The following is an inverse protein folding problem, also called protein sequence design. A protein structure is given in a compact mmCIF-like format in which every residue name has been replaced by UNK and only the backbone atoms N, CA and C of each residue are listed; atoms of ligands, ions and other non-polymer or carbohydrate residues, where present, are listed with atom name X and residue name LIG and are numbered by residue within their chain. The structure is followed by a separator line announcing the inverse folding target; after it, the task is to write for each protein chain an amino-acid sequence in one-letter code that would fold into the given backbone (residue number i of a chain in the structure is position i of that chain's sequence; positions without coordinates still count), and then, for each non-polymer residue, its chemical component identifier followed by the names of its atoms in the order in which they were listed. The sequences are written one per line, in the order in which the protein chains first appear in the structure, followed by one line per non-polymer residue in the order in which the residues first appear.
data_IF_729443555914
#
_entry.id   IF_729443555914
#
_cell.length_a   1.000
_cell.length_b   1.000
_cell.length_c   1.000
_cell.angle_alpha   90.00
_cell.angle_beta   90.00
_cell.angle_gamma   90.00
#
_symmetry.space_group_name_H-M   'P 1'
#
loop_
_entity.id
_entity.type
_entity.pdbx_description
1 polymer ?
#
# COMPACT_ATOMS: atom_id res chain seq x y z
N UNK A 1 -17.48 10.89 -19.07
CA UNK A 1 -16.34 11.21 -19.02
C UNK A 1 -15.40 10.04 -18.13
N UNK A 2 -13.96 10.39 -18.43
CA UNK A 2 -12.82 9.60 -18.06
C UNK A 2 -12.14 10.22 -17.33
N UNK A 3 -11.90 8.83 -15.75
CA UNK A 3 -10.69 9.77 -14.87
C UNK A 3 -10.00 9.01 -14.65
N UNK A 4 -8.39 9.41 -16.04
CA UNK A 4 -7.46 8.92 -15.88
C UNK A 4 -6.35 9.49 -15.42
N UNK A 5 -6.47 11.07 -15.64
CA UNK A 5 -5.02 11.42 -14.97
C UNK A 5 -4.52 11.21 -13.28
N UNK A 6 -5.57 10.61 -12.87
CA UNK A 6 -5.69 10.67 -11.12
C UNK A 6 -4.79 9.24 -10.83
N UNK A 7 -5.18 8.54 -11.68
CA UNK A 7 -4.50 6.92 -11.29
C UNK A 7 -3.33 7.05 -12.09
N UNK A 8 -3.16 7.47 -13.00
CA UNK A 8 -2.01 8.05 -13.95
C UNK A 8 -0.76 8.62 -13.23
N UNK A 9 -1.22 9.27 -12.12
CA UNK A 9 -0.50 10.21 -11.31
C UNK A 9 0.26 9.43 -10.31
N UNK A 10 -0.47 8.48 -9.66
CA UNK A 10 -0.76 7.45 -8.67
C UNK A 10 0.37 6.50 -8.80
N UNK A 11 0.07 5.98 -10.12
CA UNK A 11 0.86 4.85 -10.79
C UNK A 11 2.24 5.42 -11.13
N UNK A 12 2.18 6.72 -11.51
CA UNK A 12 3.53 6.87 -11.66
C UNK A 12 4.42 7.30 -10.49
N UNK A 13 3.97 7.64 -8.69
CA UNK A 13 4.57 8.12 -7.88
C UNK A 13 4.55 6.40 -7.52
N UNK A 14 4.43 5.38 -7.62
CA UNK A 14 4.47 4.22 -6.62
C UNK A 14 6.10 3.44 -7.41
N UNK A 15 5.59 4.31 -8.95
CA UNK A 15 7.12 3.12 -9.77
C UNK A 15 8.01 4.22 -9.53
N UNK A 16 7.91 5.72 -9.42
CA UNK A 16 9.02 6.35 -8.70
C UNK A 16 9.72 5.65 -7.50
N UNK A 17 8.99 5.54 -6.61
CA UNK A 17 9.58 5.26 -4.86
C UNK A 17 10.25 3.43 -5.56
N UNK A 18 10.35 3.22 -6.10
CA UNK A 18 10.44 1.65 -6.19
C UNK A 18 11.87 2.44 -7.31
N UNK A 19 11.84 2.93 -8.13
CA UNK A 19 12.94 3.26 -8.73
C UNK A 19 14.17 3.60 -8.21
N UNK A 20 13.61 4.57 -7.21
CA UNK A 20 14.63 5.93 -6.47
C UNK A 20 14.74 5.26 -4.90
N UNK A 21 14.12 3.78 -4.64
CA UNK A 21 14.51 3.15 -3.20
C UNK A 21 14.33 3.86 -2.25
N UNK A 22 13.01 4.74 -1.91
CA UNK A 22 12.74 5.71 -1.64
C UNK A 22 12.39 5.69 -0.10
N UNK A 23 12.12 4.18 0.08
CA UNK A 23 11.55 3.75 1.29
C UNK A 23 10.13 4.93 1.91
N UNK A 24 9.44 4.76 1.27
CA UNK A 24 8.30 5.74 1.40
C UNK A 24 7.09 4.87 2.04
N UNK A 25 6.20 5.51 2.35
CA UNK A 25 5.30 5.29 2.90
C UNK A 25 3.86 5.57 2.00
N UNK A 26 2.88 4.32 1.13
CA UNK A 26 2.40 4.76 0.28
C UNK A 26 1.34 3.73 0.63
N UNK A 27 -0.19 4.11 0.14
CA UNK A 27 -1.16 3.24 0.26
C UNK A 27 -1.24 2.48 -0.61
N UNK A 28 -0.74 1.23 -0.84
CA UNK A 28 -0.82 -0.13 -2.20
C UNK A 28 -1.39 -1.05 -1.44
N UNK A 29 -2.38 -2.07 -2.73
CA UNK A 29 -2.55 -3.54 -2.69
C UNK A 29 -0.98 -4.56 -2.40
N UNK A 30 -1.44 -5.28 -1.27
CA UNK A 30 -0.37 -6.07 -1.21
C UNK A 30 -1.25 -6.98 -0.82
N UNK A 31 -0.90 -8.62 -0.87
CA UNK A 31 -1.49 -10.03 -0.60
C UNK A 31 -1.29 -10.16 0.99
N UNK A 32 -1.86 -9.50 1.98
CA UNK A 32 -1.71 -9.70 3.19
C UNK A 32 -1.39 -11.39 3.95
N UNK A 33 -0.87 -11.41 4.33
CA UNK A 33 -0.50 -12.28 5.58
C UNK A 33 -0.51 -12.00 7.00
N UNK A 34 -1.54 -12.93 7.63
CA UNK A 34 -1.25 -12.82 9.34
C UNK A 34 -1.47 -11.05 9.27
N UNK A 35 -2.49 -10.25 8.79
CA UNK A 35 -2.69 -9.23 8.85
C UNK A 35 -4.14 -8.47 9.99
N UNK A 36 -4.28 -8.57 11.17
CA UNK A 36 -4.82 -8.37 11.51
C UNK A 36 -6.34 -9.57 11.83
N UNK A 37 -5.60 -10.81 11.51
CA UNK A 37 -6.49 -11.61 11.17
C UNK A 37 -6.63 -12.04 9.40
N UNK A 38 -6.11 -11.34 8.55
CA UNK A 38 -6.67 -11.25 7.46
C UNK A 38 -5.33 -11.92 6.67
N UNK A 39 -5.71 -13.03 5.89
CA UNK A 39 -4.74 -13.80 5.09
C UNK A 39 -5.10 -14.05 3.63
N UNK A 40 -4.18 -14.15 2.89
CA UNK A 40 -3.95 -14.15 0.89
C UNK A 40 -5.04 -13.49 0.59
N UNK A 41 -5.74 -12.20 1.23
CA UNK A 41 -6.24 -11.13 -0.06
C UNK A 41 -5.56 -10.11 -0.01
N UNK A 42 -5.84 -9.34 -0.93
CA UNK A 42 -5.05 -8.17 -1.32
C UNK A 42 -5.73 -6.89 -1.27
N UNK A 43 -5.06 -5.78 -0.01
CA UNK A 43 -5.90 -4.83 0.64
C UNK A 43 -5.17 -3.83 0.31
N UNK A 44 -5.29 -2.35 0.08
CA UNK A 44 -5.09 -1.36 0.24
C UNK A 44 -4.64 -0.88 1.76
N UNK A 45 -3.24 -1.50 2.45
CA UNK A 45 -2.66 -0.67 3.34
C UNK A 45 -1.22 -0.22 3.82
N UNK A 46 -1.30 0.80 4.36
CA UNK A 46 -0.15 1.56 4.65
C UNK A 46 1.16 0.30 4.48
N UNK A 47 2.07 1.12 3.39
CA UNK A 47 3.14 0.11 3.06
C UNK A 47 4.33 0.90 2.94
N UNK A 48 5.44 0.22 3.48
CA UNK A 48 7.12 0.75 2.79
C UNK A 48 7.15 0.61 1.50
N UNK A 49 7.07 1.12 0.35
CA UNK A 49 7.86 1.07 -0.98
C UNK A 49 8.83 1.55 -0.99
N UNK A 50 9.92 0.48 -1.46
CA UNK A 50 11.59 0.68 -2.43
C UNK A 50 11.87 -0.05 -3.22
N UNK A 51 12.67 -0.22 -3.30
CA UNK A 51 13.32 -1.38 -4.87
C UNK A 51 12.84 -2.35 -4.70
N UNK A 52 12.39 -2.93 -3.55
CA UNK A 52 12.51 -4.70 -3.03
C UNK A 52 11.11 -4.66 -3.49
N UNK A 53 10.08 -3.88 -3.33
CA UNK A 53 8.56 -4.15 -3.50
C UNK A 53 8.08 -3.30 -2.48
N UNK A 54 6.64 -3.74 -2.49
CA UNK A 54 6.06 -2.99 -1.11
C UNK A 54 5.74 -3.74 0.34
N UNK A 55 6.03 -3.45 1.02
CA UNK A 55 5.71 -4.21 2.59
C UNK A 55 4.75 -3.49 3.67
N UNK A 56 3.46 -4.49 3.96
CA UNK A 56 2.70 -3.63 5.11
C UNK A 56 3.59 -3.50 6.13
N UNK A 57 3.15 -1.68 6.82
CA UNK A 57 3.62 -1.84 8.12
C UNK A 57 2.77 -2.70 8.97
N UNK A 58 2.91 -3.83 9.67
CA UNK A 58 2.09 -4.94 10.58
C UNK A 58 1.00 -3.97 11.88
N UNK A 59 1.95 -2.80 12.60
CA UNK A 59 1.66 -2.23 13.82
C UNK A 59 0.72 -0.80 13.23
N UNK A 60 0.37 -0.57 12.30
CA UNK A 60 -0.60 0.32 11.83
C UNK A 60 -1.71 0.66 12.83
N UNK A 61 -1.57 1.77 13.60
CA UNK A 61 -2.76 1.71 14.90
C UNK A 61 -4.19 1.94 14.03
N UNK A 62 -5.49 1.01 14.40
CA UNK A 62 -6.73 1.12 13.68
C UNK A 62 -7.48 1.20 14.96
N UNK A 63 -8.38 1.90 14.42
CA UNK A 63 -9.62 2.62 15.63
C UNK A 63 -10.87 1.43 15.68
N UNK A 64 -11.42 0.85 16.96
CA UNK A 64 -12.16 0.34 17.14
C UNK A 64 -13.22 0.04 16.01
N UNK A 65 -13.88 0.95 15.54
CA UNK A 65 -14.63 1.10 14.48
C UNK A 65 -13.79 0.97 12.97
N UNK A 66 -12.70 0.70 12.78
CA UNK A 66 -12.13 0.16 11.52
C UNK A 66 -11.33 -1.06 11.37
N UNK A 67 -11.51 -1.68 12.51
CA UNK A 67 -11.26 -3.32 13.04
C UNK A 67 -12.64 -3.93 12.95
N UNK A 68 -14.17 -3.09 13.15
CA UNK A 68 -15.35 -4.00 12.97
C UNK A 68 -15.91 -3.99 11.43
#
# INVERSE_FOLDING_TARGET
GATNYAIGLSSARIIEAILRDENAVLPVSTVLQDFHGIDGVALSVPSIVNSRGAFPIRQTPFSPNELA
#
